data_IF_077439303073
#
_entry.id   IF_077439303073
#
_cell.length_a   1.000
_cell.length_b   1.000
_cell.length_c   1.000
_cell.angle_alpha   90.00
_cell.angle_beta   90.00
_cell.angle_gamma   90.00
#
_symmetry.space_group_name_H-M   'P 1'
#
loop_
_entity.id
_entity.type
_entity.pdbx_description
1 polymer ?
#
# COMPACT_ATOMS: atom_id res chain seq x y z
N UNK A 1 7.25 3.88 6.51
CA UNK A 1 5.86 3.74 5.90
C UNK A 1 5.72 3.59 4.60
N UNK A 2 5.13 2.98 3.42
CA UNK A 2 4.72 3.09 2.16
C UNK A 2 3.38 3.88 1.66
N UNK A 3 3.60 4.63 0.79
CA UNK A 3 2.62 4.84 -0.11
C UNK A 3 1.15 3.95 0.07
N UNK A 4 -0.06 4.26 -0.35
CA UNK A 4 -1.35 3.31 -0.46
C UNK A 4 -1.09 3.04 -1.73
N UNK A 5 -1.68 1.80 -2.11
CA UNK A 5 -2.55 0.99 -3.85
C UNK A 5 -2.61 2.25 -4.48
N UNK A 6 -3.54 3.20 -4.49
CA UNK A 6 -3.88 3.86 -4.80
C UNK A 6 -3.25 5.39 -5.59
N UNK A 7 -2.32 5.84 -4.60
CA UNK A 7 -1.55 7.03 -4.70
C UNK A 7 -0.63 6.03 -5.42
N UNK A 8 0.01 5.05 -5.32
CA UNK A 8 1.13 4.17 -6.12
C UNK A 8 0.22 4.00 -7.51
N UNK A 9 -0.57 3.65 -8.03
CA UNK A 9 -1.38 3.17 -8.99
C UNK A 9 -1.36 4.71 -10.08
N UNK A 10 -1.87 5.82 -9.19
CA UNK A 10 -1.79 7.40 -9.98
C UNK A 10 -0.17 7.52 -10.36
N UNK A 11 0.40 7.57 -9.33
CA UNK A 11 2.11 7.52 -9.75
C UNK A 11 2.81 6.46 -10.63
N UNK A 12 1.74 5.42 -10.88
CA UNK A 12 2.23 4.48 -12.76
C UNK A 12 3.05 2.97 -12.14
N UNK A 13 2.93 2.80 -11.20
CA UNK A 13 3.15 1.87 -10.42
C UNK A 13 2.33 0.63 -10.41
N UNK A 14 2.91 -0.53 -11.14
CA UNK A 14 1.64 -1.44 -11.74
C UNK A 14 2.08 -2.66 -10.41
N UNK A 15 0.95 -3.54 -10.23
CA UNK A 15 0.84 -4.43 -9.24
C UNK A 15 0.69 -6.02 -9.95
N UNK A 16 0.96 -7.07 -9.86
CA UNK A 16 1.18 -8.41 -10.34
C UNK A 16 1.04 -9.42 -9.43
N UNK A 17 0.04 -10.08 -9.44
CA UNK A 17 0.16 -11.52 -8.68
C UNK A 17 1.47 -12.12 -9.03
N UNK A 18 2.01 -12.70 -7.77
CA UNK A 18 3.48 -13.58 -8.05
C UNK A 18 3.03 -14.63 -7.58
N UNK A 19 4.12 -15.89 -8.50
CA UNK A 19 3.70 -17.03 -8.29
C UNK A 19 4.64 -17.65 -7.41
N UNK A 20 4.17 -17.82 -5.89
CA UNK A 20 5.17 -18.02 -5.10
C UNK A 20 3.94 -18.81 -3.95
N UNK A 21 4.15 -19.81 -3.26
CA UNK A 21 3.48 -20.57 -2.09
C UNK A 21 3.58 -20.15 -0.61
N UNK A 22 4.36 -18.49 -0.50
CA UNK A 22 4.64 -17.94 0.16
C UNK A 22 4.21 -16.48 0.45
N UNK A 23 3.41 -16.15 1.81
CA UNK A 23 2.32 -15.25 1.71
C UNK A 23 3.06 -14.32 1.95
N UNK A 24 4.30 -13.97 2.72
CA UNK A 24 5.51 -12.88 2.54
C UNK A 24 6.77 -12.69 1.72
N UNK A 25 6.05 -13.37 0.54
CA UNK A 25 7.21 -13.16 -0.56
C UNK A 25 7.11 -11.89 -1.25
N UNK A 26 6.88 -11.00 -1.08
CA UNK A 26 7.07 -9.51 -1.65
C UNK A 26 8.27 -8.69 -2.76
N UNK A 27 8.15 -8.69 -3.59
CA UNK A 27 8.62 -8.45 -4.56
C UNK A 27 8.68 -6.86 -5.29
N UNK A 28 9.27 -5.75 -4.22
CA UNK A 28 9.08 -4.45 -4.68
C UNK A 28 9.51 -3.74 -5.76
N UNK A 29 9.66 -4.12 -6.90
CA UNK A 29 10.41 -2.97 -8.17
C UNK A 29 9.80 -2.57 -9.30
N UNK A 30 9.73 -2.32 -10.18
CA UNK A 30 9.49 -1.59 -11.08
C UNK A 30 7.61 -1.89 -11.64
N UNK A 31 7.41 -3.43 -11.45
CA UNK A 31 6.56 -3.92 -11.20
C UNK A 31 6.51 -4.47 -9.61
N UNK A 32 5.90 -4.17 -8.90
CA UNK A 32 5.17 -4.44 -7.76
C UNK A 32 4.10 -5.88 -7.65
N UNK A 33 4.88 -7.14 -7.39
CA UNK A 33 4.42 -8.50 -7.75
C UNK A 33 4.65 -9.09 -5.88
N UNK A 34 3.26 -8.96 -6.03
CA UNK A 34 2.56 -9.84 -4.44
C UNK A 34 2.48 -10.92 -4.31
N UNK A 35 2.34 -11.96 -3.64
CA UNK A 35 1.65 -13.29 -3.27
C UNK A 35 0.06 -13.15 -3.25
N UNK A 36 -0.39 -13.86 -3.83
CA UNK A 36 -2.03 -14.46 -3.31
C UNK A 36 -2.13 -14.20 -2.05
N UNK A 37 -2.95 -13.13 -1.34
CA UNK A 37 -3.53 -13.72 -0.02
C UNK A 37 -4.65 -13.53 0.37
N UNK A 38 -5.52 -14.83 0.80
CA UNK A 38 -6.87 -15.46 1.20
C UNK A 38 -7.19 -14.83 2.52
N UNK A 39 -8.50 -13.82 2.42
CA UNK A 39 -8.89 -13.19 3.83
C UNK A 39 -10.51 -13.77 3.96
N UNK A 40 -10.34 -14.12 5.24
CA UNK A 40 -11.55 -14.92 6.05
C UNK A 40 -11.68 -14.26 7.23
N UNK A 41 -12.94 -14.51 8.01
CA UNK A 41 -13.04 -14.16 9.57
C UNK A 41 -12.07 -14.21 10.31
N UNK A 42 -11.52 -15.33 10.37
CA UNK A 42 -10.18 -15.99 10.96
C UNK A 42 -9.00 -15.45 10.62
N UNK A 43 -8.76 -14.54 9.59
CA UNK A 43 -7.57 -13.70 8.93
C UNK A 43 -7.10 -12.83 10.62
N UNK A 44 -7.63 -12.11 10.83
CA UNK A 44 -7.74 -10.79 11.86
C UNK A 44 -7.10 -11.54 13.05
N UNK A 45 -8.16 -12.23 13.30
CA UNK A 45 -7.32 -13.75 15.42
C UNK A 45 -6.09 -13.91 14.66
N UNK A 46 -5.58 -14.74 13.40
CA UNK A 46 -4.62 -15.46 13.12
C UNK A 46 -3.32 -14.17 13.30
N UNK A 47 -3.63 -13.12 12.62
CA UNK A 47 -2.59 -11.84 12.64
C UNK A 47 -2.19 -11.27 13.96
N UNK A 48 -3.48 -11.04 14.90
CA UNK A 48 -3.09 -10.36 16.30
C UNK A 48 -1.78 -11.75 16.68
N UNK A 49 -2.61 -12.48 16.74
CA UNK A 49 -2.00 -14.10 17.90
C UNK A 49 -0.59 -14.15 17.22
N UNK A 50 -0.11 -13.62 15.89
CA UNK A 50 1.14 -14.11 15.20
C UNK A 50 2.02 -13.00 16.04
N UNK A 51 1.42 -11.66 15.98
CA UNK A 51 2.02 -10.25 16.55
C UNK A 51 2.62 -10.64 17.56
N UNK A 52 1.25 -10.96 18.59
CA UNK A 52 1.50 -11.25 20.06
C UNK A 52 2.75 -12.42 19.98
N UNK A 53 2.49 -13.59 19.58
CA UNK A 53 3.68 -14.10 19.70
C UNK A 53 4.86 -13.72 19.41
N UNK A 54 5.27 -12.83 18.34
CA UNK A 54 6.34 -12.17 18.12
C UNK A 54 6.89 -10.97 19.39
N UNK A 55 5.85 -10.26 19.94
CA UNK A 55 6.39 -9.71 20.97
C UNK A 55 6.28 -10.32 21.75
N UNK A 56 6.02 -11.18 22.32
CA UNK A 56 5.89 -12.15 23.55
C UNK A 56 8.00 -12.82 23.60
N UNK A 57 8.53 -12.73 22.66
CA UNK A 57 9.20 -13.49 22.36
C UNK A 57 10.65 -12.64 22.15
N UNK A 58 11.54 -12.88 22.67
CA UNK A 58 12.78 -11.43 22.52
C UNK A 58 13.30 -12.16 21.76
N UNK A 59 14.00 -13.35 21.65
CA UNK A 59 14.32 -13.96 20.54
C UNK A 59 13.75 -14.31 19.18
N UNK A 60 12.66 -13.71 18.47
CA UNK A 60 11.64 -13.69 17.31
C UNK A 60 11.80 -12.40 16.30
N UNK A 61 11.89 -12.46 15.10
CA UNK A 61 12.05 -11.85 14.22
C UNK A 61 10.54 -10.81 14.52
N UNK A 62 10.56 -9.65 13.74
CA UNK A 62 9.11 -9.15 13.57
C UNK A 62 8.68 -8.54 12.54
N UNK A 63 9.19 -9.94 11.50
CA UNK A 63 8.64 -10.25 10.01
C UNK A 63 7.23 -10.31 9.96
N UNK A 64 6.40 -11.12 10.67
CA UNK A 64 5.00 -11.05 10.91
C UNK A 64 4.51 -9.26 10.99
N UNK A 65 4.70 -8.79 11.86
CA UNK A 65 4.28 -8.02 12.24
C UNK A 65 4.97 -6.30 11.01
N UNK A 66 6.47 -6.55 11.09
CA UNK A 66 6.93 -6.09 9.16
C UNK A 66 5.23 -6.05 8.07
N UNK A 67 5.04 -7.23 7.92
CA UNK A 67 3.97 -7.58 7.01
C UNK A 67 3.15 -7.06 7.20
N UNK A 68 2.53 -7.09 8.17
CA UNK A 68 1.23 -6.52 8.92
C UNK A 68 0.57 -5.28 8.75
N UNK A 69 2.40 -4.39 9.13
CA UNK A 69 2.01 -3.25 9.06
C UNK A 69 2.00 -2.63 7.71
N UNK A 70 2.79 -3.59 6.77
CA UNK A 70 3.33 -3.01 5.33
C UNK A 70 2.00 -3.08 4.78
N UNK A 71 1.14 -4.54 4.87
CA UNK A 71 -0.44 -4.05 4.26
C UNK A 71 -1.32 -3.20 5.00
N UNK A 72 -1.43 -2.78 6.23
CA UNK A 72 -1.93 -1.90 6.29
C UNK A 72 -1.92 -0.52 5.76
N UNK A 73 -0.69 0.32 5.77
CA UNK A 73 0.12 0.90 4.79
C UNK A 73 -0.39 0.66 3.49
N UNK A 74 -0.38 -0.26 2.79
CA UNK A 74 -1.08 -0.09 1.34
C UNK A 74 -2.30 -0.14 1.10
N UNK A 75 -3.11 -0.59 2.17
CA UNK A 75 -4.58 -1.06 2.21
C UNK A 75 -5.53 0.14 2.91
N UNK A 76 -4.86 1.07 2.44
CA UNK A 76 -5.95 2.20 3.27
C UNK A 76 -7.72 1.96 2.94
N UNK A 77 -7.96 1.95 1.72
CA UNK A 77 -9.59 1.94 1.00
C UNK A 77 -10.03 0.76 0.54
N UNK A 78 -11.40 1.04 0.27
CA UNK A 78 -11.82 -0.39 -0.69
C UNK A 78 -11.64 0.05 -1.88
N UNK A 79 -11.25 0.77 -2.09
CA UNK A 79 -10.49 0.71 -3.64
C UNK A 79 -9.15 0.13 -3.55
N UNK A 80 -8.53 0.25 -2.54
CA UNK A 80 -7.19 -0.37 -2.67
C UNK A 80 -7.35 -1.95 -2.80
N UNK A 81 -8.15 -2.45 -1.90
CA UNK A 81 -8.30 -3.83 -2.06
C UNK A 81 -9.27 -4.10 -3.30
N UNK A 82 -10.38 -3.46 -3.95
CA UNK A 82 -11.05 -3.16 -5.20
C UNK A 82 -10.45 -3.88 -6.17
N UNK A 83 -8.80 -3.18 -6.33
CA UNK A 83 -7.88 -2.85 -7.27
C UNK A 83 -6.65 -4.15 -7.05
N UNK A 84 -7.01 -4.31 -5.90
CA UNK A 84 -5.26 -6.03 -5.59
C UNK A 84 -6.42 -6.58 -5.67
N UNK A 85 -7.60 -7.04 -5.72
CA UNK A 85 -8.39 -8.12 -5.90
C UNK A 85 -8.51 -8.30 -7.30
N UNK A 86 -8.93 -7.08 -8.32
CA UNK A 86 -8.82 -7.76 -9.55
C UNK A 86 -7.51 -8.45 -10.41
N UNK A 87 -6.54 -7.75 -9.51
CA UNK A 87 -4.82 -7.97 -9.94
C UNK A 87 -4.19 -9.70 -9.47
N UNK A 88 -5.77 -9.65 -8.63
CA UNK A 88 -5.67 -11.74 -8.19
C UNK A 88 -4.93 -11.66 -7.18
N UNK A 89 -4.03 -10.55 -6.33
CA UNK A 89 -3.76 -10.43 -5.28
C UNK A 89 -4.22 -10.64 -4.16
N UNK A 90 -5.43 -9.93 -3.45
CA UNK A 90 -6.43 -10.06 -2.73
C UNK A 90 -7.30 -11.37 -3.27
N UNK A 91 -8.06 -12.05 -2.58
CA UNK A 91 -8.94 -12.91 -2.67
C UNK A 91 -9.74 -12.71 -1.16
N UNK A 92 -10.89 -12.64 -1.18
CA UNK A 92 -11.73 -12.67 -0.01
C UNK A 92 -13.42 -12.91 0.11
N UNK A 93 -13.28 -13.71 1.48
CA UNK A 93 -14.69 -13.85 1.63
C UNK A 93 -15.67 -13.07 2.82
N UNK A 94 -14.82 -11.90 3.30
CA UNK A 94 -15.72 -10.70 3.98
C UNK A 94 -16.70 -10.79 3.11
N UNK A 95 -17.66 -9.75 3.74
CA UNK A 95 -19.33 -9.02 2.74
C UNK A 95 -18.78 -7.97 2.06
N UNK A 96 -18.00 -6.99 2.09
CA UNK A 96 -17.36 -6.60 1.25
C UNK A 96 -16.16 -5.78 1.17
N UNK A 97 -15.79 -5.11 0.04
CA UNK A 97 -13.83 -4.84 -0.02
C UNK A 97 -13.42 -3.15 1.15
N UNK A 98 -14.52 -2.84 2.06
CA UNK A 98 -14.61 -1.83 2.86
C UNK A 98 -14.47 -2.86 4.57
N UNK A 99 -14.45 -4.01 4.58
CA UNK A 99 -14.17 -5.07 5.60
C UNK A 99 -13.37 -5.78 6.03
N UNK A 100 -12.65 -5.66 4.34
CA UNK A 100 -11.09 -5.72 4.46
C UNK A 100 -10.08 -4.89 4.77
N UNK A 101 -10.64 -3.31 4.17
CA UNK A 101 -9.65 -2.37 4.32
C UNK A 101 -10.00 -1.98 6.23
N UNK A 102 -11.21 -2.27 6.89
CA UNK A 102 -11.21 -1.83 8.32
C UNK A 102 -10.26 -2.83 8.75
N UNK A 103 -10.52 -4.09 8.55
CA UNK A 103 -9.43 -5.41 9.01
C UNK A 103 -8.05 -5.18 8.95
N UNK A 104 -7.49 -4.60 7.91
CA UNK A 104 -6.04 -3.91 7.89
C UNK A 104 -6.17 -2.84 8.81
N UNK A 105 -6.61 -1.77 9.02
CA UNK A 105 -6.82 -0.16 9.31
C UNK A 105 -6.51 -0.79 11.08
N UNK A 106 -7.49 -1.52 11.51
CA UNK A 106 -7.87 -2.25 12.91
C UNK A 106 -6.77 -3.32 13.25
N UNK A 107 -5.73 -3.55 12.94
CA UNK A 107 -4.54 -4.76 12.71
C UNK A 107 -3.52 -4.07 13.39
N UNK A 108 -3.09 -2.85 13.08
CA UNK A 108 -2.37 -2.17 13.26
C UNK A 108 -2.50 -0.81 14.45
N UNK A 109 -3.52 -1.15 14.98
CA UNK A 109 -4.11 -0.42 15.97
C UNK A 109 -3.37 -0.87 17.63
N UNK A 110 -2.68 -0.23 18.00
CA UNK A 110 -1.92 -0.40 19.03
C UNK A 110 -0.98 -1.51 18.89
N UNK A 111 -0.13 -1.61 17.60
CA UNK A 111 0.95 -2.40 17.62
C UNK A 111 2.20 -1.45 17.76
N UNK A 112 3.07 -1.66 18.97
CA UNK A 112 4.60 -0.91 18.99
C UNK A 112 5.70 -1.57 17.84
N UNK A 113 5.88 -0.83 17.40
CA UNK A 113 6.73 -1.36 16.35
C UNK A 113 7.93 -0.26 15.80
N UNK A 114 9.42 -0.09 15.56
CA UNK A 114 10.20 0.22 14.78
C UNK A 114 9.94 0.69 13.31
N UNK A 115 9.35 1.03 12.32
CA UNK A 115 9.24 0.55 10.77
C UNK A 115 10.80 0.82 10.18
N UNK A 116 11.53 1.15 10.77
CA UNK A 116 12.66 1.62 10.20
C UNK A 116 13.61 0.54 10.33
N UNK A 117 13.55 -0.42 10.90
CA UNK A 117 14.06 -1.81 11.19
C UNK A 117 13.35 -3.03 10.89
N UNK A 118 12.69 -3.00 9.77
CA UNK A 118 12.13 -3.97 8.97
C UNK A 118 12.87 -4.58 8.18
N UNK A 119 12.74 -5.53 7.65
CA UNK A 119 13.15 -6.28 5.67
C UNK A 119 12.26 -5.84 5.19
N UNK A 120 10.83 -5.53 5.37
CA UNK A 120 10.25 -3.89 4.23
C UNK A 120 10.67 -3.26 3.98
N UNK A 121 11.74 -2.59 4.93
CA UNK A 121 11.93 -0.95 5.25
C UNK A 121 12.43 -0.21 3.95
N UNK A 122 13.67 -1.49 3.48
CA UNK A 122 14.64 -0.86 2.32
C UNK A 122 13.39 -1.04 0.36
N UNK A 123 12.74 -2.12 0.63
CA UNK A 123 11.29 -1.80 -0.18
C UNK A 123 10.74 -1.19 -0.38
N UNK A 124 10.22 -0.73 0.72
CA UNK A 124 9.52 0.53 0.87
C UNK A 124 9.79 1.82 0.71
N UNK A 125 11.44 1.94 0.88
CA UNK A 125 11.75 3.13 0.16
C UNK A 125 12.41 3.37 -0.75
N UNK A 126 12.53 1.67 -1.46
CA UNK A 126 12.83 2.24 -2.85
C UNK A 126 11.28 2.49 -3.71
N UNK A 127 10.56 2.14 -3.23
CA UNK A 127 9.05 2.35 -4.06
C UNK A 127 8.62 4.02 -3.78
N UNK A 128 8.89 4.55 -2.65
CA UNK A 128 8.74 5.92 -2.36
C UNK A 128 9.47 7.00 -2.84
N UNK A 129 10.76 6.44 -3.10
CA UNK A 129 12.09 7.21 -3.84
C UNK A 129 11.47 7.15 -5.04
N UNK A 130 10.97 5.90 -6.24
CA UNK A 130 9.66 6.35 -6.94
C UNK A 130 8.86 7.31 -7.18
N UNK A 131 7.80 7.07 -6.58
CA UNK A 131 6.67 7.90 -6.89
C UNK A 131 7.00 9.07 -6.70
N UNK A 132 7.92 9.65 -5.65
CA UNK A 132 8.69 11.16 -4.93
C UNK A 132 9.00 11.85 -6.25
N UNK A 133 9.63 11.02 -7.05
CA UNK A 133 10.39 11.47 -8.19
C UNK A 133 9.36 11.52 -9.52
N UNK A 134 8.30 10.68 -9.62
CA UNK A 134 7.25 10.67 -10.22
C UNK A 134 6.39 12.28 -10.01
N UNK A 135 6.32 11.65 -8.89
CA UNK A 135 5.00 13.41 -8.83
C UNK A 135 5.97 14.55 -8.19
N UNK A 136 7.28 14.55 -8.09
CA UNK A 136 8.19 16.06 -8.32
C UNK A 136 7.70 16.28 -9.62
N UNK A 137 8.24 15.09 -10.60
CA UNK A 137 8.42 15.37 -11.96
C UNK A 137 7.09 16.03 -12.67
N UNK A 138 6.08 15.44 -12.41
CA UNK A 138 4.28 15.73 -12.60
C UNK A 138 4.10 17.13 -12.18
N UNK A 139 4.19 17.66 -11.18
CA UNK A 139 4.43 18.27 -10.29
C UNK A 139 5.33 19.56 -10.52
N UNK A 140 6.21 20.00 -11.10
CA UNK A 140 6.80 20.16 -12.03
C UNK A 140 6.39 20.89 -13.55
N UNK A 141 6.23 19.70 -14.07
CA UNK A 141 4.92 19.94 -15.52
C UNK A 141 3.68 20.98 -15.19
N UNK A 142 3.01 20.26 -14.75
CA UNK A 142 1.74 21.11 -14.33
C UNK A 142 2.37 22.43 -13.82
N UNK A 143 3.34 22.94 -12.94
CA UNK A 143 3.44 24.30 -12.80
C UNK A 143 4.24 25.23 -14.20
N UNK A 144 5.48 24.46 -14.83
CA UNK A 144 5.36 25.04 -16.42
C UNK A 144 4.57 25.61 -17.07
N UNK A 145 3.47 24.28 -17.25
CA UNK A 145 2.53 24.10 -18.33
C UNK A 145 1.42 25.27 -18.29
N UNK A 146 0.68 25.24 -16.75
CA UNK A 146 -1.11 25.56 -16.56
C UNK A 146 -0.39 26.76 -15.36
N UNK A 147 0.47 26.79 -14.62
CA UNK A 147 0.89 28.03 -13.20
C UNK A 147 1.36 29.31 -13.93
N UNK A 148 2.79 28.63 -14.63
CA UNK A 148 3.43 30.25 -15.41
C UNK A 148 2.57 30.37 -16.54
N UNK A 149 1.79 29.88 -16.64
CA UNK A 149 1.20 30.57 -18.73
C UNK A 149 -0.17 31.32 -17.94
N UNK A 150 -0.31 32.45 -17.89
CA UNK A 150 -1.00 33.29 -17.66
C UNK A 150 -2.32 33.01 -18.10
N UNK A 151 -2.04 32.53 -19.77
CA UNK A 151 -3.49 32.05 -20.11
C UNK A 151 -4.59 30.34 -19.79
N UNK A 152 -3.37 29.99 -19.55
CA UNK A 152 -3.65 28.30 -19.01
C UNK A 152 -4.84 28.67 -17.37
N UNK A 153 -3.62 29.23 -16.67
CA UNK A 153 -4.82 29.68 -15.64
C UNK A 153 -6.00 30.64 -15.97
N UNK A 154 -6.87 31.49 -16.79
CA UNK A 154 -7.97 31.87 -16.96
C UNK A 154 -8.24 30.94 -18.09
N UNK A 155 -7.72 30.06 -18.31
CA UNK A 155 -8.96 28.99 -19.23
C UNK A 155 -9.53 28.09 -18.02
N UNK A 156 -8.64 27.44 -17.19
CA UNK A 156 -8.60 26.79 -16.27
C UNK A 156 -10.20 26.99 -15.35
N UNK A 157 -10.15 28.49 -14.61
CA UNK A 157 -11.25 29.18 -14.33
C UNK A 157 -11.83 29.81 -14.87
N UNK A 158 -12.17 29.57 -16.21
CA UNK A 158 -13.03 30.20 -16.78
C UNK A 158 -13.91 28.15 -16.92
N UNK A 159 -13.32 26.94 -17.24
CA UNK A 159 -13.96 25.64 -17.18
C UNK A 159 -14.34 25.24 -15.89
N UNK A 160 -13.92 25.97 -14.52
CA UNK A 160 -14.23 25.91 -13.15
C UNK A 160 -15.63 26.25 -12.98
N UNK A 161 -15.73 27.73 -13.62
CA UNK A 161 -17.07 28.15 -13.00
C UNK A 161 -18.21 28.15 -14.41
N UNK A 162 -18.23 27.49 -15.58
CA UNK A 162 -18.84 27.13 -16.40
C UNK A 162 -19.40 25.85 -15.88
#
# INVERSE_FOLDING_TARGET
MIHSVSELKEAGVKFKKRKTDRFWDVNLRMESQMPRLLIHDGTKSLFLNLIAFEQCHLDCTNDITSYVIFLDNLIDSPEDVKYLHYCGIIEHWLGNDAEVADLFNRLCQEVVFDVNDSYLSQLSQQINRYYDHRWNAWRATLRHKYFNNPWAIISFAAAVIL
#
